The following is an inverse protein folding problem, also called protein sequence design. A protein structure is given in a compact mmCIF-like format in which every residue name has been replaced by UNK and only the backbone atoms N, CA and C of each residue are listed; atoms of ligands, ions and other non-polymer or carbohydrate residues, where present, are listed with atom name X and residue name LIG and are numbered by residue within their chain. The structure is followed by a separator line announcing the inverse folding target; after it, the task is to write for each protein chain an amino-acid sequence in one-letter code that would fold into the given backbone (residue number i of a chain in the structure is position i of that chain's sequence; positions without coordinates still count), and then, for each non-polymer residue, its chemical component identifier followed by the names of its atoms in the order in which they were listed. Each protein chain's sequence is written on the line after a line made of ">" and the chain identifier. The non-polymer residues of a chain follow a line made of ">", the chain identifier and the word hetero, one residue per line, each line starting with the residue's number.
data_IF_967548150264
#
_entry.id   IF_967548150264
#
_cell.length_a   1.000
_cell.length_b   1.000
_cell.length_c   1.000
_cell.angle_alpha   90.00
_cell.angle_beta   90.00
_cell.angle_gamma   90.00
#
_symmetry.space_group_name_H-M   'P 1'
#
loop_
_entity.id
_entity.type
_entity.pdbx_description
1 polymer ?
#
# COMPACT_ATOMS: atom_id res chain seq x y z
N UNK A 1 -16.84 -24.64 -5.33
CA UNK A 1 -15.98 -23.10 -4.54
C UNK A 1 -14.50 -22.82 -5.07
N UNK A 2 -14.42 -22.77 -6.59
CA UNK A 2 -12.65 -22.26 -6.93
C UNK A 2 -12.84 -21.51 -8.50
N UNK A 3 -14.06 -20.41 -7.71
CA UNK A 3 -13.56 -19.26 -8.86
C UNK A 3 -12.37 -18.18 -8.27
N UNK A 4 -12.05 -17.92 -7.22
CA UNK A 4 -11.38 -16.89 -6.37
C UNK A 4 -9.71 -17.56 -6.85
N UNK A 5 -9.61 -18.61 -6.77
CA UNK A 5 -8.65 -19.16 -6.69
C UNK A 5 -7.45 -19.39 -8.40
N UNK A 6 -8.15 -18.64 -9.65
CA UNK A 6 -7.93 -18.64 -10.39
C UNK A 6 -6.99 -17.39 -10.63
N UNK A 7 -5.48 -17.23 -10.87
CA UNK A 7 -4.51 -15.96 -10.39
C UNK A 7 -5.02 -15.16 -11.52
N UNK A 8 -6.06 -15.44 -12.74
CA UNK A 8 -6.49 -13.87 -13.56
C UNK A 8 -7.11 -13.50 -12.58
N UNK A 9 -8.53 -14.30 -11.95
CA UNK A 9 -9.54 -13.20 -11.50
C UNK A 9 -9.05 -11.99 -10.39
N UNK A 10 -7.83 -13.03 -9.50
CA UNK A 10 -7.60 -12.41 -8.38
C UNK A 10 -6.88 -11.25 -8.63
N UNK A 11 -6.25 -11.26 -9.72
CA UNK A 11 -5.51 -9.71 -10.40
C UNK A 11 -6.37 -9.16 -10.82
N UNK A 12 -7.31 -9.13 -11.51
CA UNK A 12 -8.23 -8.08 -11.89
C UNK A 12 -9.22 -7.51 -11.00
N UNK A 13 -9.82 -8.29 -9.93
CA UNK A 13 -10.29 -7.47 -8.86
C UNK A 13 -9.40 -6.74 -7.99
N UNK A 14 -8.06 -6.79 -7.67
CA UNK A 14 -7.09 -6.10 -6.91
C UNK A 14 -6.75 -4.83 -8.23
N UNK A 15 -6.44 -4.91 -9.59
CA UNK A 15 -6.17 -3.95 -10.03
C UNK A 15 -7.69 -3.09 -10.34
N UNK A 16 -9.04 -3.48 -10.00
CA UNK A 16 -10.59 -3.03 -10.00
C UNK A 16 -10.60 -2.38 -8.40
N UNK A 17 -9.47 -3.09 -7.21
CA UNK A 17 -9.78 -2.05 -5.94
C UNK A 17 -8.38 -0.99 -6.00
N UNK A 18 -7.43 -1.66 -6.68
CA UNK A 18 -6.49 -0.47 -6.94
C UNK A 18 -7.26 1.23 -7.85
N UNK A 19 -7.90 0.82 -9.05
CA UNK A 19 -8.30 2.04 -9.37
C UNK A 19 -9.41 2.38 -8.50
N UNK A 20 -10.20 2.48 -7.99
CA UNK A 20 -11.20 2.58 -6.60
C UNK A 20 -10.22 3.38 -5.51
N UNK A 21 -9.45 2.95 -5.22
CA UNK A 21 -8.45 3.40 -3.90
C UNK A 21 -7.54 4.53 -4.58
N UNK A 22 -7.08 4.50 -6.14
CA UNK A 22 -6.69 6.04 -6.46
C UNK A 22 -7.35 7.07 -5.66
N UNK A 23 -8.65 7.37 -6.66
CA UNK A 23 -9.71 8.72 -6.28
C UNK A 23 -9.36 8.90 -4.79
N UNK A 24 -9.99 7.80 -4.27
CA UNK A 24 -9.86 8.10 -2.45
C UNK A 24 -8.97 8.45 -1.57
N UNK A 25 -7.79 8.11 -2.22
CA UNK A 25 -6.28 8.60 -1.85
C UNK A 25 -5.77 9.93 -2.21
N UNK A 26 -6.62 10.47 -3.24
CA UNK A 26 -6.27 11.51 -3.87
C UNK A 26 -7.35 12.67 -2.95
N UNK A 27 -8.42 12.00 -3.01
CA UNK A 27 -9.51 12.82 -2.45
C UNK A 27 -9.16 12.90 -1.00
N UNK A 28 -8.58 12.17 -0.13
CA UNK A 28 -8.05 12.31 1.62
C UNK A 28 -6.89 13.38 1.48
N UNK A 29 -6.02 13.03 0.65
CA UNK A 29 -4.53 13.73 0.39
C UNK A 29 -5.48 15.57 -0.01
N UNK A 30 -6.65 15.90 -0.59
CA UNK A 30 -7.27 17.26 -0.86
C UNK A 30 -7.87 17.64 0.56
N UNK A 31 -8.57 16.42 1.10
CA UNK A 31 -9.68 17.17 2.16
C UNK A 31 -8.22 17.33 3.33
N UNK A 32 -7.10 16.43 3.86
CA UNK A 32 -6.23 17.25 4.90
C UNK A 32 -5.90 18.41 4.10
N UNK A 33 -5.65 19.07 3.10
CA UNK A 33 -4.72 19.97 2.38
C UNK A 33 -6.16 21.37 2.57
N UNK A 34 -7.58 20.88 1.99
CA UNK A 34 -8.57 22.27 2.73
C UNK A 34 -9.16 21.96 3.90
N UNK A 35 -8.94 21.26 4.40
CA UNK A 35 -10.07 20.91 6.13
C UNK A 35 -8.78 21.54 7.01
N UNK A 36 -7.87 21.49 6.72
CA UNK A 36 -6.46 21.88 7.75
C UNK A 36 -6.28 23.29 8.21
N UNK A 37 -6.50 23.67 8.90
CA UNK A 37 -6.99 25.42 9.27
C UNK A 37 -5.56 26.19 9.43
N UNK A 38 -4.91 27.10 9.10
CA UNK A 38 -3.96 27.89 8.60
C UNK A 38 -2.51 27.84 10.17
N UNK A 39 -2.89 27.58 10.92
CA UNK A 39 -2.56 27.74 11.96
C UNK A 39 -1.14 27.00 12.58
N UNK A 40 -0.84 25.89 11.47
CA UNK A 40 -0.56 24.74 12.03
C UNK A 40 0.26 24.14 10.87
N UNK A 41 1.07 25.11 10.04
CA UNK A 41 1.66 25.10 8.81
C UNK A 41 2.74 23.84 9.15
N UNK A 42 3.63 23.75 9.93
CA UNK A 42 4.98 22.72 9.72
C UNK A 42 4.00 21.48 10.34
N UNK A 43 3.19 21.20 10.66
CA UNK A 43 2.33 19.69 11.39
C UNK A 43 1.53 19.32 10.00
N UNK A 44 0.81 20.44 9.01
CA UNK A 44 -0.10 19.91 8.11
C UNK A 44 0.90 18.90 7.16
N UNK A 45 2.33 19.65 6.58
CA UNK A 45 3.09 19.31 5.81
C UNK A 45 3.79 17.81 6.20
N UNK A 46 3.74 17.46 7.79
CA UNK A 46 4.27 16.38 7.91
C UNK A 46 3.28 15.17 7.90
N UNK A 47 1.89 15.51 8.41
CA UNK A 47 0.64 14.67 7.89
C UNK A 47 0.70 14.54 6.49
N UNK A 48 0.55 15.01 5.71
CA UNK A 48 0.17 15.16 3.92
C UNK A 48 1.62 14.06 3.67
N UNK A 49 2.76 13.83 3.75
CA UNK A 49 3.80 13.66 3.35
C UNK A 49 3.72 12.00 3.89
N UNK A 50 2.76 11.88 5.41
CA UNK A 50 2.34 10.75 5.76
C UNK A 50 1.48 9.51 5.29
N UNK A 51 0.32 10.45 4.65
CA UNK A 51 -0.43 10.08 4.03
C UNK A 51 -0.40 9.95 2.50
N UNK A 52 0.43 10.72 1.65
CA UNK A 52 1.47 10.62 0.71
C UNK A 52 1.95 9.34 0.52
N UNK A 53 3.32 8.75 1.72
CA UNK A 53 3.49 7.91 2.06
C UNK A 53 3.01 6.22 1.82
N UNK A 54 1.78 6.57 2.67
CA UNK A 54 1.26 5.39 2.70
C UNK A 54 0.10 5.12 1.97
N UNK A 55 -0.62 6.39 0.56
CA UNK A 55 -0.74 5.96 -0.19
C UNK A 55 -0.18 5.87 -1.66
N UNK A 56 0.85 6.21 -1.35
CA UNK A 56 1.90 5.44 -2.71
C UNK A 56 2.29 3.68 -2.18
N UNK A 57 2.59 3.18 -0.95
CA UNK A 57 2.72 2.11 -0.41
C UNK A 57 1.36 1.22 -0.72
N UNK A 58 -0.26 1.81 -0.73
CA UNK A 58 -1.19 0.85 -0.98
C UNK A 58 -1.18 0.96 -2.25
N UNK A 59 -1.06 1.75 -2.82
CA UNK A 59 -0.50 1.83 -4.70
C UNK A 59 0.30 0.35 -5.01
N UNK A 60 1.34 0.76 -4.28
CA UNK A 60 2.41 -0.80 -4.67
C UNK A 60 2.09 -1.94 -4.19
N UNK A 61 1.08 -1.90 -2.98
CA UNK A 61 0.91 -3.28 -2.51
C UNK A 61 -0.56 -3.76 -3.62
N UNK A 62 -1.10 -2.90 -4.17
CA UNK A 62 -2.41 -2.96 -4.68
C UNK A 62 -1.69 -3.64 -6.48
N UNK A 63 -0.85 -3.01 -6.82
CA UNK A 63 -0.58 -3.26 -8.21
C UNK A 63 0.33 -3.97 -8.49
N UNK A 64 1.55 -3.82 -7.53
CA UNK A 64 3.14 -4.41 -7.56
C UNK A 64 3.63 -5.45 -7.34
N UNK A 65 3.04 -5.68 -5.79
CA UNK A 65 3.14 -6.53 -5.10
C UNK A 65 2.32 -7.89 -4.85
N UNK A 66 1.06 -7.42 -5.32
CA UNK A 66 -0.28 -8.15 -5.21
C UNK A 66 0.05 -9.76 -4.84
N UNK A 67 -0.01 -10.07 -3.93
CA UNK A 67 0.54 -10.80 -2.48
C UNK A 67 -1.14 -12.12 -2.84
N UNK A 68 -0.18 -13.26 -3.36
CA UNK A 68 -1.74 -14.46 -4.04
C UNK A 68 -0.69 -15.22 -3.09
N UNK A 69 -1.58 -15.87 -2.00
CA UNK A 69 -1.68 -17.17 -0.83
C UNK A 69 -2.90 -18.32 -1.45
N UNK A 70 -2.14 -19.18 -1.64
CA UNK A 70 -2.69 -20.42 -2.39
C UNK A 70 -2.53 -21.55 -1.20
N UNK A 71 -4.25 -21.32 -0.43
CA UNK A 71 -4.22 -22.23 0.51
C UNK A 71 -3.90 -24.06 0.47
N UNK A 72 -3.95 -24.78 -0.36
CA UNK A 72 -3.98 -25.81 -0.68
C UNK A 72 -2.77 -26.53 -0.84
N UNK A 73 -2.08 -25.60 -0.75
CA UNK A 73 -0.52 -25.87 -1.06
C UNK A 73 0.39 -24.33 -0.69
N UNK A 74 1.22 -25.07 0.85
CA UNK A 74 1.91 -24.06 1.57
C UNK A 74 2.73 -22.84 0.66
N UNK A 75 2.65 -21.54 -0.07
CA UNK A 75 3.05 -21.23 -1.27
C UNK A 75 2.32 -19.54 -1.62
N UNK A 76 3.18 -18.92 -1.16
CA UNK A 76 2.31 -18.02 -1.67
C UNK A 76 3.09 -16.78 -3.03
N UNK A 77 2.37 -16.90 -4.20
CA UNK A 77 3.49 -16.17 -5.25
C UNK A 77 2.49 -14.77 -5.35
N UNK A 78 3.45 -13.99 -6.32
CA UNK A 78 3.41 -13.14 -5.88
C UNK A 78 2.93 -12.63 -7.59
N UNK A 79 1.50 -12.07 -7.64
CA UNK A 79 0.98 -11.99 -9.01
C UNK A 79 0.93 -10.89 -9.72
N UNK A 80 1.62 -9.64 -9.05
CA UNK A 80 1.82 -8.72 -9.80
C UNK A 80 2.79 -7.96 -10.71
N UNK A 81 3.48 -7.37 -10.59
CA UNK A 81 4.59 -6.51 -11.84
C UNK A 81 5.54 -7.51 -11.49
N UNK A 82 5.58 -7.82 -10.24
CA UNK A 82 7.11 -8.19 -9.52
C UNK A 82 7.59 -10.01 -10.00
N UNK A 83 6.30 -10.29 -10.67
CA UNK A 83 6.72 -11.51 -11.15
C UNK A 83 7.47 -11.40 -12.30
N UNK A 84 7.72 -10.21 -13.11
CA UNK A 84 8.68 -10.08 -14.37
C UNK A 84 10.25 -9.91 -13.82
N UNK A 85 10.36 -9.37 -12.29
CA UNK A 85 11.78 -8.92 -12.02
C UNK A 85 12.42 -10.36 -11.36
N UNK A 86 11.32 -11.49 -11.45
CA UNK A 86 11.89 -12.89 -10.55
C UNK A 86 12.46 -12.63 -9.58
N UNK A 87 11.93 -11.86 -8.41
CA UNK A 87 12.70 -11.76 -6.85
C UNK A 87 11.94 -12.97 -5.85
N UNK A 88 13.08 -13.57 -5.27
CA UNK A 88 12.28 -14.55 -4.20
C UNK A 88 11.77 -14.12 -3.60
N UNK A 89 10.18 -14.78 -3.38
CA UNK A 89 9.06 -14.87 -2.36
C UNK A 89 9.88 -14.02 -1.05
N UNK A 90 10.77 -14.88 -0.23
CA UNK A 90 11.28 -14.70 1.12
C UNK A 90 11.67 -13.05 0.96
N UNK A 91 12.09 -12.41 0.11
CA UNK A 91 12.69 -10.88 0.10
C UNK A 91 11.71 -10.49 -0.46
N UNK A 92 10.67 -10.27 -0.86
CA UNK A 92 9.06 -9.71 -1.13
C UNK A 92 9.06 -8.89 -0.29
N UNK A 93 8.34 -10.62 0.74
CA UNK A 93 7.88 -10.41 1.68
C UNK A 93 8.84 -9.74 3.05
N UNK A 94 10.21 -10.09 2.96
CA UNK A 94 11.16 -9.39 3.56
C UNK A 94 11.06 -7.89 3.48
N UNK A 95 10.89 -7.02 2.23
CA UNK A 95 11.03 -5.96 2.30
C UNK A 95 9.39 -5.38 2.84
N UNK A 96 8.36 -5.93 1.94
CA UNK A 96 7.18 -5.51 2.66
C UNK A 96 7.15 -5.44 3.74
N UNK A 97 7.29 -6.29 4.69
CA UNK A 97 7.49 -6.06 5.96
C UNK A 97 8.37 -5.04 6.97
N UNK A 98 9.65 -4.55 5.77
CA UNK A 98 10.60 -2.95 6.13
C UNK A 98 9.39 -2.08 5.61
N UNK A 99 9.14 -1.95 4.86
CA UNK A 99 7.88 -1.03 3.98
C UNK A 99 7.19 -0.79 5.32
N UNK A 100 6.33 -1.55 5.81
CA UNK A 100 5.37 -1.65 6.92
C UNK A 100 6.37 -1.13 8.64
N UNK A 101 6.96 -1.43 8.38
CA UNK A 101 7.88 -1.27 9.71
C UNK A 101 8.54 0.48 9.90
N UNK A 102 8.82 0.89 8.61
CA UNK A 102 9.67 2.19 8.34
C UNK A 102 8.12 2.94 8.45
N UNK A 103 7.15 2.25 7.54
CA UNK A 103 5.45 3.58 8.22
C UNK A 103 5.44 3.76 9.43
N UNK A 104 5.65 2.58 10.31
CA UNK A 104 4.74 3.47 11.58
C UNK A 104 6.38 3.44 12.32
N UNK A 105 6.75 3.62 12.26
CA UNK A 105 8.39 4.55 12.82
C UNK A 105 7.51 5.96 12.35
N UNK A 106 8.04 6.07 11.09
CA UNK A 106 7.47 7.49 10.30
C UNK A 106 5.81 8.23 11.37
N UNK A 107 5.53 7.08 11.95
CA UNK A 107 3.84 8.01 11.96
C UNK A 107 4.40 8.06 13.61
N UNK A 108 5.15 7.31 14.58
CA UNK A 108 5.86 7.37 15.83
C UNK A 108 6.79 8.71 16.06
N UNK A 109 7.66 8.77 15.01
CA UNK A 109 8.55 9.97 15.04
C UNK A 109 7.62 11.74 14.73
N UNK A 110 6.63 11.11 13.70
CA UNK A 110 5.55 12.41 13.51
C UNK A 110 4.76 12.54 15.13
N UNK A 111 4.72 11.88 15.67
CA UNK A 111 3.73 11.80 16.77
C UNK A 111 4.72 12.65 17.82
N UNK A 112 5.70 11.80 18.12
CA UNK A 112 6.89 12.60 18.73
C UNK A 112 6.91 14.00 18.60
N UNK A 113 7.03 14.72 17.20
CA UNK A 113 7.02 15.54 17.27
C UNK A 113 6.41 17.09 17.43
N UNK A 114 5.19 16.33 18.06
CA UNK A 114 4.53 17.43 18.43
C UNK A 114 3.84 17.19 19.99
#
# INVERSE_FOLDING_TARGET
>A
MSFLDSPLIHSFILYIIGLICLPLNLFGGYCILFQTPGYMKSVKLSMLNLHFWSCLSDLLFGVVVQPFTVIPVEYAVSLGLIRYVRVDFWVEGSITLVVLFCESLLVEVVKKSF
#
